data_IF_567427675457
#
_entry.id   IF_567427675457
#
_cell.length_a   1.000
_cell.length_b   1.000
_cell.length_c   1.000
_cell.angle_alpha   90.00
_cell.angle_beta   90.00
_cell.angle_gamma   90.00
#
_symmetry.space_group_name_H-M   'P 1'
#
loop_
_entity.id
_entity.type
_entity.pdbx_description
1 polymer ?
#
# COMPACT_ATOMS: atom_id res chain seq x y z
N UNK A 1 27.10 -34.58 36.70
CA UNK A 1 25.94 -33.83 37.58
C UNK A 1 25.92 -32.22 36.76
N UNK A 2 26.97 -31.38 37.46
CA UNK A 2 27.24 -30.02 37.13
C UNK A 2 27.34 -29.70 35.70
N UNK A 3 28.16 -30.35 34.75
CA UNK A 3 28.19 -29.94 33.62
C UNK A 3 27.43 -30.12 32.82
N UNK A 4 26.57 -31.36 32.78
CA UNK A 4 25.06 -31.37 32.14
C UNK A 4 23.59 -30.25 32.70
N UNK A 5 23.74 -29.85 33.88
CA UNK A 5 23.07 -28.76 33.84
C UNK A 5 23.34 -27.69 33.11
N UNK A 6 24.80 -26.66 32.86
CA UNK A 6 25.27 -26.30 32.71
C UNK A 6 24.90 -26.21 30.71
N UNK A 7 25.04 -27.52 30.45
CA UNK A 7 24.66 -27.56 28.89
C UNK A 7 23.03 -26.92 28.81
N UNK A 8 22.17 -27.62 29.34
CA UNK A 8 20.18 -27.49 29.44
C UNK A 8 20.33 -26.14 29.83
N UNK A 9 20.55 -25.22 30.54
CA UNK A 9 20.71 -23.72 31.03
C UNK A 9 20.84 -23.01 29.53
N UNK A 10 22.25 -23.18 29.11
CA UNK A 10 22.57 -22.31 27.46
C UNK A 10 21.79 -22.56 26.73
N UNK A 11 21.24 -23.76 26.43
CA UNK A 11 20.08 -24.32 26.01
C UNK A 11 18.52 -23.34 25.52
N UNK A 12 18.15 -23.79 26.84
CA UNK A 12 16.94 -22.85 27.58
C UNK A 12 17.15 -21.36 26.92
N UNK A 13 18.58 -20.44 27.35
CA UNK A 13 18.64 -19.45 26.97
C UNK A 13 18.66 -18.33 25.51
N UNK A 14 19.17 -19.92 24.98
CA UNK A 14 19.53 -19.69 23.32
C UNK A 14 17.69 -19.50 22.57
N UNK A 15 17.41 -20.68 23.17
CA UNK A 15 15.77 -20.69 22.62
C UNK A 15 15.19 -19.91 23.27
N UNK A 16 15.05 -18.73 24.49
CA UNK A 16 14.48 -17.80 24.81
C UNK A 16 14.53 -16.70 24.08
N UNK A 17 16.14 -16.23 23.75
CA UNK A 17 16.58 -15.10 22.68
C UNK A 17 15.92 -15.40 21.39
N UNK A 18 15.90 -16.65 20.68
CA UNK A 18 15.59 -16.76 19.51
C UNK A 18 13.92 -16.31 19.03
N UNK A 19 13.17 -16.72 20.47
CA UNK A 19 11.70 -16.50 20.64
C UNK A 19 11.00 -15.28 20.31
N UNK A 20 12.04 -14.44 21.25
CA UNK A 20 12.18 -13.14 21.16
C UNK A 20 11.90 -12.18 20.08
N UNK A 21 12.90 -12.80 19.30
CA UNK A 21 13.38 -11.90 18.22
C UNK A 21 12.01 -12.56 16.61
N UNK A 22 11.78 -13.04 17.10
CA UNK A 22 10.46 -13.82 16.25
C UNK A 22 9.01 -12.48 16.71
N UNK A 23 8.76 -12.78 17.41
CA UNK A 23 7.72 -11.75 18.15
C UNK A 23 7.72 -10.38 18.12
N UNK A 24 8.89 -9.79 18.17
CA UNK A 24 9.23 -8.77 17.49
C UNK A 24 9.12 -8.26 16.31
N UNK A 25 9.45 -8.51 15.55
CA UNK A 25 9.52 -7.79 14.06
C UNK A 25 8.31 -7.54 13.63
N UNK A 26 6.88 -8.33 13.68
CA UNK A 26 5.97 -7.63 12.56
C UNK A 26 5.25 -6.71 12.88
N UNK A 27 5.61 -6.28 14.91
CA UNK A 27 5.07 -4.32 15.05
C UNK A 27 5.83 -3.32 14.76
N UNK A 28 7.09 -3.26 13.28
CA UNK A 28 7.66 -2.64 13.50
C UNK A 28 7.46 -2.09 11.95
N UNK A 29 6.67 -3.27 11.27
CA UNK A 29 6.38 -3.11 9.23
C UNK A 29 5.30 -2.67 8.96
N UNK A 30 4.16 -1.68 10.41
CA UNK A 30 3.12 -1.44 9.93
C UNK A 30 2.98 -0.27 9.26
N UNK A 31 3.67 0.57 9.17
CA UNK A 31 3.95 2.14 9.03
C UNK A 31 4.81 2.65 8.16
N UNK A 32 5.46 1.77 7.08
CA UNK A 32 6.18 2.43 6.03
C UNK A 32 5.28 2.30 4.57
N UNK A 33 4.07 2.51 4.77
CA UNK A 33 3.29 2.84 3.49
C UNK A 33 3.54 4.58 3.52
N UNK A 34 4.62 4.51 2.05
CA UNK A 34 4.51 6.17 1.73
C UNK A 34 3.48 6.67 1.12
N UNK A 35 3.04 7.49 2.75
CA UNK A 35 2.11 8.94 2.20
C UNK A 35 2.89 9.52 1.65
N UNK A 36 2.32 9.11 0.87
CA UNK A 36 2.32 10.30 -0.46
C UNK A 36 1.06 11.46 0.05
N UNK A 37 1.43 12.57 0.24
CA UNK A 37 0.58 13.48 0.65
C UNK A 37 0.82 13.72 -0.76
N UNK A 38 -0.58 13.56 -1.36
CA UNK A 38 -1.20 14.36 -2.06
C UNK A 38 -1.76 15.60 -1.97
N UNK A 39 -1.38 16.65 -1.72
CA UNK A 39 -2.30 18.32 -1.62
C UNK A 39 -3.77 17.52 -1.66
N UNK A 40 -4.83 18.11 -0.90
CA UNK A 40 -5.99 17.61 -0.92
C UNK A 40 -6.64 18.60 -2.30
N UNK A 41 -6.52 17.76 -3.54
CA UNK A 41 -7.00 18.13 -4.52
C UNK A 41 -8.30 17.91 -4.47
N UNK A 42 -8.98 19.73 -4.92
CA UNK A 42 -10.42 19.72 -4.59
C UNK A 42 -11.52 18.68 -5.31
N UNK A 43 -12.00 18.14 -3.97
CA UNK A 43 -13.14 16.72 -4.72
C UNK A 43 -13.88 16.99 -5.32
N UNK A 44 -14.75 16.61 -5.87
CA UNK A 44 -16.55 16.69 -6.36
C UNK A 44 -17.09 15.90 -5.65
N UNK A 45 -18.53 15.86 -5.29
CA UNK A 45 -19.25 14.63 -4.51
C UNK A 45 -19.83 14.10 -6.18
N UNK A 46 -19.19 13.23 -6.41
CA UNK A 46 -19.24 12.36 -8.04
C UNK A 46 -17.98 11.89 -8.89
N UNK A 47 -18.61 11.13 -9.84
CA UNK A 47 -17.40 11.15 -11.15
C UNK A 47 -18.18 12.00 -12.20
N UNK A 48 -17.14 12.96 -12.55
CA UNK A 48 -17.31 13.35 -14.39
C UNK A 48 -17.21 12.91 -15.41
N UNK A 49 -18.12 12.19 -16.11
CA UNK A 49 -18.09 11.57 -17.43
C UNK A 49 -16.60 11.59 -18.47
N UNK A 50 -16.17 10.81 -18.62
CA UNK A 50 -14.32 11.37 -19.64
C UNK A 50 -13.88 12.37 -18.95
N UNK A 51 -13.84 12.43 -17.84
CA UNK A 51 -12.50 13.41 -17.27
C UNK A 51 -12.39 12.03 -15.79
N UNK A 52 -10.95 11.08 -16.33
CA UNK A 52 -10.38 10.36 -14.94
C UNK A 52 -9.68 11.38 -14.40
N UNK A 53 -9.26 12.00 -14.17
CA UNK A 53 -8.66 13.36 -13.39
C UNK A 53 -8.87 14.29 -12.15
N UNK A 54 -10.59 14.09 -12.56
CA UNK A 54 -11.54 14.30 -11.14
C UNK A 54 -11.27 13.54 -10.19
N UNK A 55 -10.60 14.53 -8.90
CA UNK A 55 -11.04 13.19 -7.73
C UNK A 55 -12.35 13.70 -7.23
N UNK A 56 -13.00 12.05 -6.84
CA UNK A 56 -14.21 11.94 -5.83
C UNK A 56 -13.67 12.07 -4.32
N UNK A 57 -14.41 12.49 -3.68
CA UNK A 57 -14.24 12.49 -2.20
C UNK A 57 -15.01 11.30 -1.47
N UNK A 58 -16.22 10.30 -2.44
CA UNK A 58 -16.39 9.64 -1.35
C UNK A 58 -15.83 8.03 -2.18
N UNK A 59 -14.37 8.22 -3.13
CA UNK A 59 -14.13 7.19 -3.70
C UNK A 59 -12.40 6.77 -2.77
N UNK A 60 -12.04 5.46 -2.79
CA UNK A 60 -10.67 5.24 -2.17
C UNK A 60 -9.70 6.58 -2.45
N UNK A 61 -9.06 6.82 -1.56
CA UNK A 61 -8.05 7.43 -2.01
C UNK A 61 -6.70 7.11 -3.57
N UNK A 62 -6.78 8.10 -4.11
CA UNK A 62 -5.75 7.69 -5.28
C UNK A 62 -4.54 7.29 -4.71
N UNK A 63 -3.94 6.57 -5.42
CA UNK A 63 -2.26 6.02 -5.49
C UNK A 63 -1.49 7.11 -6.10
N UNK A 64 -0.28 7.13 -5.90
CA UNK A 64 0.46 7.50 -7.13
C UNK A 64 0.65 7.48 -8.27
N UNK A 65 0.38 8.03 -9.35
CA UNK A 65 0.04 7.23 -11.01
C UNK A 65 1.27 6.98 -11.62
N UNK A 66 1.78 6.22 -11.64
CA UNK A 66 2.68 5.77 -12.45
C UNK A 66 2.29 5.38 -13.79
N UNK A 67 3.43 5.61 -15.18
CA UNK A 67 2.89 4.95 -16.13
C UNK A 67 2.29 3.41 -16.14
N UNK A 68 1.68 2.70 -16.94
CA UNK A 68 1.48 1.60 -16.78
C UNK A 68 0.76 0.95 -15.44
N UNK A 69 0.70 1.92 -14.78
CA UNK A 69 -0.31 1.57 -13.17
C UNK A 69 -1.58 0.81 -13.49
N UNK A 70 -2.28 0.33 -12.83
CA UNK A 70 -3.57 0.13 -12.47
C UNK A 70 -4.27 1.24 -12.68
N UNK A 71 -5.40 1.40 -13.42
CA UNK A 71 -6.17 2.62 -13.02
C UNK A 71 -6.88 2.35 -11.78
N UNK A 72 -6.81 3.88 -11.09
CA UNK A 72 -8.08 3.58 -10.20
C UNK A 72 -9.41 3.91 -10.25
N UNK A 73 -10.22 3.20 -9.16
CA UNK A 73 -11.93 3.44 -9.20
C UNK A 73 -12.60 4.38 -9.62
N UNK A 74 -11.76 5.72 -9.84
CA UNK A 74 -12.36 6.93 -10.47
C UNK A 74 -12.31 7.18 -11.81
N UNK A 75 -10.72 6.64 -12.06
CA UNK A 75 -10.85 6.48 -13.58
C UNK A 75 -11.51 5.25 -14.53
N UNK A 76 -11.39 4.50 -14.03
CA UNK A 76 -12.42 3.47 -14.52
C UNK A 76 -13.82 3.66 -14.58
N UNK A 77 -14.19 4.35 -13.39
CA UNK A 77 -15.96 4.88 -13.65
C UNK A 77 -16.16 5.95 -14.72
N UNK A 78 -15.10 6.51 -14.60
CA UNK A 78 -15.40 8.54 -15.39
C UNK A 78 -14.99 8.04 -17.02
N UNK A 79 -14.28 6.49 -17.39
CA UNK A 79 -14.08 6.26 -18.64
C UNK A 79 -14.49 4.57 -19.06
N UNK A 80 -16.06 4.77 -18.29
CA UNK A 80 -16.87 3.53 -18.61
C UNK A 80 -17.06 3.40 -20.06
N UNK A 81 -17.25 2.36 -20.94
CA UNK A 81 -17.41 2.16 -22.11
C UNK A 81 -16.71 2.82 -23.26
N UNK A 82 -15.47 3.65 -22.37
CA UNK A 82 -14.23 4.32 -23.33
C UNK A 82 -13.07 3.99 -23.52
N UNK A 83 -12.76 2.97 -23.85
CA UNK A 83 -11.07 2.36 -23.89
C UNK A 83 -9.77 3.51 -24.30
N UNK A 84 -10.64 4.22 -24.92
CA UNK A 84 -9.48 5.12 -25.35
C UNK A 84 -9.00 6.19 -24.15
N UNK A 85 -10.26 6.08 -23.22
CA UNK A 85 -10.22 7.35 -22.43
C UNK A 85 -9.41 7.03 -20.92
N UNK A 86 -9.15 5.35 -21.18
CA UNK A 86 -9.05 4.64 -20.03
C UNK A 86 -7.24 4.20 -20.55
N UNK A 87 -7.14 4.16 -21.95
CA UNK A 87 -6.27 4.25 -22.05
C UNK A 87 -5.13 4.89 -21.96
N UNK A 88 -5.54 6.14 -22.26
CA UNK A 88 -4.74 7.44 -22.32
C UNK A 88 -4.33 7.78 -20.62
N UNK A 89 -5.15 7.75 -19.91
CA UNK A 89 -5.05 7.63 -18.36
C UNK A 89 -3.59 6.77 -17.83
N UNK A 90 -4.07 5.22 -18.09
CA UNK A 90 -2.87 4.83 -18.13
C UNK A 90 -1.51 4.62 -18.24
N UNK A 91 -1.66 4.91 -19.85
CA UNK A 91 -0.49 5.37 -20.92
C UNK A 91 -0.44 6.87 -21.74
N UNK A 92 -0.18 7.86 -20.96
CA UNK A 92 -0.24 9.22 -21.55
C UNK A 92 0.59 9.34 -22.77
N UNK A 93 0.63 10.26 -23.83
CA UNK A 93 1.54 10.04 -24.60
C UNK A 93 3.26 10.90 -23.93
N UNK A 94 3.25 11.38 -22.75
CA UNK A 94 4.09 12.56 -22.20
C UNK A 94 3.93 11.86 -21.12
#
# INVERSE_FOLDING_TARGET
MRTFRRGILRLVTAAAAAASFLIAAPALVQDAAPRASAQPRPCVNGVIPWNPYVVNCNLPPRQPRVRGAAPDAGAIIACRNHPGCLAWYVNPPY
#
